data_IF_954102722473
#
_entry.id   IF_954102722473
#
_cell.length_a   1.000
_cell.length_b   1.000
_cell.length_c   1.000
_cell.angle_alpha   90.00
_cell.angle_beta   90.00
_cell.angle_gamma   90.00
#
_symmetry.space_group_name_H-M   'P 1'
#
loop_
_entity.id
_entity.type
_entity.pdbx_description
1 polymer ?
#
# COMPACT_ATOMS: atom_id res chain seq x y z
N UNK A 1 -30.14 36.36 6.86
CA UNK A 1 -28.93 35.71 7.82
C UNK A 1 -28.54 34.71 7.12
N UNK A 2 -27.48 34.83 6.54
CA UNK A 2 -26.39 33.75 5.43
C UNK A 2 -24.77 34.61 6.02
N UNK A 3 -25.00 33.04 7.00
CA UNK A 3 -23.15 33.63 7.12
C UNK A 3 -22.36 33.02 5.97
N UNK A 4 -22.03 33.76 5.16
CA UNK A 4 -21.01 33.41 4.48
C UNK A 4 -19.40 32.66 5.03
N UNK A 5 -19.46 31.36 5.25
CA UNK A 5 -18.26 30.53 5.83
C UNK A 5 -17.42 31.00 4.81
N UNK A 6 -16.43 31.67 5.28
CA UNK A 6 -14.97 32.29 4.90
C UNK A 6 -14.32 30.81 4.73
N UNK A 7 -13.84 30.58 3.44
CA UNK A 7 -13.16 29.49 2.99
C UNK A 7 -11.83 30.03 2.86
N UNK A 8 -10.84 29.78 3.94
CA UNK A 8 -10.00 30.66 4.32
C UNK A 8 -8.99 29.33 4.17
N UNK A 9 -9.26 28.71 2.64
CA UNK A 9 -8.03 27.68 2.66
C UNK A 9 -7.97 28.02 0.86
N UNK A 10 -8.05 29.34 0.40
CA UNK A 10 -8.17 29.22 -1.06
C UNK A 10 -6.99 29.74 -1.73
N UNK A 11 -6.26 30.76 -0.85
CA UNK A 11 -4.84 31.44 -1.49
C UNK A 11 -4.23 30.02 -1.40
N UNK A 12 -3.82 28.98 -0.72
CA UNK A 12 -2.60 28.13 -0.93
C UNK A 12 -3.40 26.93 -2.23
N UNK A 13 -4.12 27.07 -2.61
CA UNK A 13 -4.62 26.17 -3.74
C UNK A 13 -4.51 26.81 -5.70
N UNK A 14 -4.40 28.19 -5.80
CA UNK A 14 -4.13 28.49 -6.76
C UNK A 14 -2.48 28.09 -7.20
N UNK A 15 -1.28 28.09 -6.69
CA UNK A 15 -0.21 27.26 -6.63
C UNK A 15 0.26 26.05 -6.91
N UNK A 16 -0.69 25.30 -6.71
CA UNK A 16 -0.93 23.69 -6.78
C UNK A 16 -1.24 23.39 -8.47
N UNK A 17 -0.91 22.68 -8.96
CA UNK A 17 -1.53 21.69 -10.30
C UNK A 17 -2.14 20.78 -9.49
N UNK A 18 -2.73 20.30 -11.10
CA UNK A 18 -3.88 18.88 -11.01
C UNK A 18 -3.41 18.07 -9.96
N UNK A 19 -2.42 17.28 -9.94
CA UNK A 19 -1.72 16.35 -9.26
C UNK A 19 -1.30 16.62 -8.00
N UNK A 20 -1.23 18.32 -7.11
CA UNK A 20 -0.87 18.64 -6.08
C UNK A 20 -1.98 18.64 -5.52
N UNK A 21 -3.55 19.03 -5.99
CA UNK A 21 -4.60 19.16 -5.47
C UNK A 21 -5.11 17.80 -4.70
N UNK A 22 -5.20 16.84 -6.16
CA UNK A 22 -5.44 15.14 -5.87
C UNK A 22 -4.38 14.70 -5.07
N UNK A 23 -3.20 14.81 -4.90
CA UNK A 23 -2.40 14.50 -3.73
C UNK A 23 -3.07 14.51 -2.18
N UNK A 24 -2.74 15.77 -2.43
CA UNK A 24 -3.36 16.79 -0.45
C UNK A 24 -5.07 15.98 -0.41
N UNK A 25 -5.56 15.76 -1.47
CA UNK A 25 -7.42 15.85 -1.53
C UNK A 25 -7.05 14.38 -0.92
N UNK A 26 -6.21 13.43 -1.89
CA UNK A 26 -6.31 11.58 -1.37
C UNK A 26 -5.72 11.67 0.02
N UNK A 27 -4.57 12.79 0.75
CA UNK A 27 -4.14 12.42 2.42
C UNK A 27 -5.21 12.30 3.04
N UNK A 28 -6.40 13.24 2.58
CA UNK A 28 -7.47 13.74 3.90
C UNK A 28 -7.88 12.93 3.62
N UNK A 29 -8.81 12.12 2.51
CA UNK A 29 -9.69 10.99 2.00
C UNK A 29 -8.71 9.79 2.75
N UNK A 30 -7.26 9.34 3.02
CA UNK A 30 -6.94 8.33 3.74
C UNK A 30 -6.98 8.28 5.19
N UNK A 31 -6.99 10.12 5.44
CA UNK A 31 -7.02 9.90 6.99
C UNK A 31 -8.04 9.61 7.52
N UNK A 32 -9.40 10.53 7.00
CA UNK A 32 -10.58 10.04 7.38
C UNK A 32 -10.78 8.88 7.50
N UNK A 33 -10.70 7.97 6.62
CA UNK A 33 -10.67 6.10 6.58
C UNK A 33 -10.16 5.75 7.38
N UNK A 34 -8.63 5.77 7.84
CA UNK A 34 -7.82 4.98 8.66
C UNK A 34 -8.61 5.65 10.12
N UNK A 35 -9.43 6.73 10.36
CA UNK A 35 -10.23 7.67 11.60
C UNK A 35 -11.38 6.74 11.96
N UNK A 36 -11.85 6.38 10.94
CA UNK A 36 -13.20 5.66 10.63
C UNK A 36 -12.93 3.94 11.11
N UNK A 37 -11.41 3.61 10.53
CA UNK A 37 -11.45 1.98 10.86
C UNK A 37 -10.86 1.70 12.42
N UNK A 38 -10.53 3.26 13.05
CA UNK A 38 -9.78 2.74 14.58
C UNK A 38 -11.19 3.32 15.39
N UNK A 39 -12.10 3.75 14.63
CA UNK A 39 -13.32 4.45 15.49
C UNK A 39 -14.26 2.96 15.31
N UNK A 40 -13.96 2.61 14.42
CA UNK A 40 -15.02 0.78 14.79
C UNK A 40 -14.13 -0.18 15.49
N UNK A 41 -12.90 -0.41 15.61
CA UNK A 41 -12.26 -1.11 16.55
C UNK A 41 -12.21 -0.43 18.27
N UNK A 42 -12.43 0.57 18.15
CA UNK A 42 -12.95 1.32 19.42
C UNK A 42 -14.40 1.00 20.04
N UNK A 43 -14.76 0.88 18.96
CA UNK A 43 -16.67 0.34 19.42
C UNK A 43 -16.64 -0.85 19.49
N UNK A 44 -15.69 -1.50 18.80
CA UNK A 44 -16.19 -3.37 19.40
C UNK A 44 -15.43 -3.29 20.72
N UNK A 45 -14.42 -2.88 21.14
CA UNK A 45 -13.68 -2.66 22.62
C UNK A 45 -14.96 -1.64 23.60
N UNK A 46 -15.75 -1.05 23.07
CA UNK A 46 -16.14 -0.08 24.09
C UNK A 46 -16.70 -0.66 25.46
N UNK A 47 -17.51 -1.49 25.47
CA UNK A 47 -17.76 -2.54 26.75
C UNK A 47 -16.38 -3.14 27.40
N UNK A 48 -15.17 -3.31 27.12
CA UNK A 48 -14.42 -3.98 27.96
C UNK A 48 -13.36 -2.61 28.58
N UNK A 49 -13.73 -2.85 29.66
CA UNK A 49 -13.36 -2.18 31.36
C UNK A 49 -12.41 -2.91 31.62
N UNK A 50 -11.47 -1.82 32.42
CA UNK A 50 -10.65 -2.48 33.72
C UNK A 50 -11.44 -2.47 34.81
N UNK A 51 -10.82 -3.64 35.78
CA UNK A 51 -11.08 -3.97 37.02
C UNK A 51 -11.62 -2.21 37.93
N UNK A 52 -10.41 -1.02 37.41
CA UNK A 52 -10.89 0.21 37.77
C UNK A 52 -11.86 1.00 37.09
N UNK A 53 -12.22 0.58 36.25
CA UNK A 53 -13.62 0.96 35.51
C UNK A 53 -13.46 1.95 34.15
N UNK A 54 -11.85 2.12 34.16
CA UNK A 54 -11.68 2.20 32.83
C UNK A 54 -11.55 2.01 31.41
N UNK A 55 -12.03 2.08 30.44
CA UNK A 55 -11.99 1.31 29.22
C UNK A 55 -10.51 0.80 28.78
N UNK A 56 -10.34 -0.50 28.21
CA UNK A 56 -9.19 -1.40 28.68
C UNK A 56 -8.55 -0.76 27.07
N UNK A 57 -9.18 -0.47 25.86
CA UNK A 57 -8.49 -0.01 24.81
C UNK A 57 -8.56 1.51 24.55
N UNK A 58 -7.69 2.26 24.54
CA UNK A 58 -7.61 3.78 24.50
C UNK A 58 -7.19 4.28 23.16
N UNK A 59 -7.18 5.32 22.62
CA UNK A 59 -6.16 5.95 21.99
C UNK A 59 -4.81 6.54 22.34
N UNK A 60 -3.73 6.20 22.18
CA UNK A 60 -2.48 6.48 22.29
C UNK A 60 -1.96 7.35 21.16
N UNK A 61 -1.95 8.80 20.70
CA UNK A 61 -1.26 9.51 19.82
C UNK A 61 -0.99 8.10 18.45
N UNK A 62 -0.08 8.63 17.54
CA UNK A 62 0.06 8.25 16.27
C UNK A 62 1.25 7.48 16.08
N UNK A 63 1.26 6.43 14.90
CA UNK A 63 2.97 6.11 15.08
C UNK A 63 3.42 7.29 14.06
N UNK A 64 4.98 7.07 13.77
CA UNK A 64 5.30 8.17 13.16
C UNK A 64 4.64 8.06 11.77
N UNK A 65 4.61 9.31 10.58
CA UNK A 65 4.71 9.65 9.85
C UNK A 65 5.52 9.01 8.60
N UNK A 66 4.66 8.38 7.57
CA UNK A 66 5.47 7.59 6.47
C UNK A 66 4.62 7.76 4.98
N UNK A 67 5.51 8.12 4.07
CA UNK A 67 5.44 8.03 2.69
C UNK A 67 5.01 6.76 2.01
N UNK A 68 3.81 6.86 1.66
CA UNK A 68 3.10 5.75 0.73
C UNK A 68 3.15 5.96 -0.73
N UNK A 69 3.84 5.26 -1.48
CA UNK A 69 3.62 5.67 -3.14
C UNK A 69 2.50 5.09 -3.74
N UNK A 70 1.61 6.07 -4.48
CA UNK A 70 0.68 5.81 -5.55
C UNK A 70 0.68 6.53 -6.11
N UNK A 71 0.12 6.02 -7.03
CA UNK A 71 -0.16 6.53 -9.04
C UNK A 71 0.05 8.57 -8.77
N UNK A 72 -0.65 8.49 -7.90
CA UNK A 72 -0.43 10.85 -7.38
C UNK A 72 0.87 10.62 -7.36
N UNK A 73 1.90 9.93 -7.19
CA UNK A 73 3.09 10.22 -5.74
C UNK A 73 2.83 9.85 -4.94
N UNK A 74 3.90 10.08 -4.06
CA UNK A 74 4.24 9.80 -2.12
C UNK A 74 3.07 10.56 -1.51
N UNK A 75 2.15 9.86 -1.15
CA UNK A 75 1.22 10.53 0.04
C UNK A 75 1.90 10.32 1.31
N UNK A 76 1.94 11.56 2.26
CA UNK A 76 2.06 10.98 3.75
C UNK A 76 1.14 10.39 4.36
N UNK A 77 1.14 9.39 5.25
CA UNK A 77 0.03 8.94 6.18
C UNK A 77 0.36 8.62 7.46
N UNK A 78 -0.46 8.84 8.22
CA UNK A 78 -0.17 8.90 10.11
C UNK A 78 -1.01 8.09 10.25
N UNK A 79 -0.96 7.28 11.02
CA UNK A 79 -2.07 6.08 11.43
C UNK A 79 -1.91 5.97 12.72
N UNK A 80 -2.90 6.52 13.17
CA UNK A 80 -3.35 6.43 14.70
C UNK A 80 -2.83 5.06 15.71
N UNK A 81 -2.65 5.51 17.07
CA UNK A 81 -1.99 4.28 17.71
C UNK A 81 -2.89 4.20 18.56
N UNK A 82 -3.27 2.83 19.15
CA UNK A 82 -3.78 2.23 19.78
C UNK A 82 -3.21 1.26 21.31
N UNK A 83 -3.41 1.72 22.59
CA UNK A 83 -2.88 1.07 23.55
C UNK A 83 -4.02 0.50 24.16
N UNK A 84 -3.60 -1.23 24.08
CA UNK A 84 -4.43 -2.24 25.43
C UNK A 84 -3.80 -1.79 26.58
N UNK A 85 -4.66 -1.64 27.70
CA UNK A 85 -4.43 -1.38 29.07
C UNK A 85 -4.86 -3.05 29.27
N UNK A 86 -5.46 -3.71 29.09
CA UNK A 86 -5.75 -5.12 29.79
C UNK A 86 -4.77 -6.45 29.68
N UNK A 87 -3.90 -6.10 28.75
CA UNK A 87 -2.85 -6.98 28.59
C UNK A 87 -3.21 -8.36 27.92
N UNK A 88 -4.23 -7.90 27.29
CA UNK A 88 -4.24 -8.98 26.14
C UNK A 88 -3.59 -8.87 24.76
N UNK A 89 -3.40 -7.93 24.60
CA UNK A 89 -2.53 -7.90 23.00
C UNK A 89 -2.67 -7.13 22.21
N UNK A 90 -4.14 -6.51 22.51
CA UNK A 90 -4.98 -5.59 21.07
C UNK A 90 -3.56 -4.77 20.70
N UNK A 91 -4.18 -4.67 19.35
CA UNK A 91 -3.06 -3.76 18.12
C UNK A 91 -3.78 -3.26 17.23
N UNK A 92 -3.97 -2.16 16.97
CA UNK A 92 -4.77 -1.68 15.84
C UNK A 92 -3.82 -1.79 14.27
N UNK A 93 -4.20 -2.52 13.78
CA UNK A 93 -3.44 -2.66 12.25
C UNK A 93 -4.49 -2.02 11.24
N UNK A 94 -4.31 -0.96 10.52
CA UNK A 94 -4.72 -0.48 9.43
C UNK A 94 -4.67 -1.19 8.25
N UNK A 95 -5.83 -1.48 7.41
CA UNK A 95 -6.72 -2.20 6.34
C UNK A 95 -5.83 -1.65 5.00
N UNK A 96 -6.42 -0.24 5.35
CA UNK A 96 -5.77 0.61 4.11
C UNK A 96 -4.55 1.04 4.22
N UNK A 97 -3.30 0.99 5.85
CA UNK A 97 -2.18 1.16 5.66
C UNK A 97 -1.59 0.41 6.37
N UNK A 98 -1.28 -1.04 5.97
CA UNK A 98 -0.65 -1.42 6.68
C UNK A 98 0.90 -1.64 7.11
N UNK A 99 1.28 -2.19 8.28
CA UNK A 99 2.63 -1.95 8.70
C UNK A 99 3.75 -2.18 7.65
N UNK A 100 4.46 -0.95 7.72
CA UNK A 100 5.97 -1.46 6.75
C UNK A 100 5.38 -1.25 5.12
N UNK A 101 3.88 -0.95 4.91
CA UNK A 101 3.73 -0.83 3.64
C UNK A 101 4.08 0.55 3.19
N UNK A 102 4.97 0.77 2.33
CA UNK A 102 5.99 2.00 1.52
C UNK A 102 5.27 2.30 -0.15
N UNK A 103 4.02 1.33 -0.51
CA UNK A 103 3.87 1.42 -1.72
C UNK A 103 1.94 0.85 -2.11
N UNK A 104 1.23 1.45 -2.75
CA UNK A 104 -0.07 0.93 -3.34
C UNK A 104 -0.10 -0.49 -4.04
N UNK A 105 -0.78 -0.82 -3.86
CA UNK A 105 -0.61 -2.32 -4.41
C UNK A 105 -0.27 -2.24 -6.44
N UNK A 106 -1.48 -1.32 -6.75
CA UNK A 106 -1.36 -1.02 -8.00
C UNK A 106 0.15 -0.99 -8.62
N UNK A 107 0.76 0.24 -7.76
CA UNK A 107 2.04 0.65 -7.53
C UNK A 107 3.13 -0.58 -7.64
N UNK A 108 3.05 -1.40 -6.59
CA UNK A 108 3.96 -2.73 -6.45
C UNK A 108 3.39 -3.49 -7.82
N UNK A 109 2.42 -4.00 -8.54
CA UNK A 109 2.17 -4.79 -9.40
C UNK A 109 2.68 -3.97 -10.90
N UNK A 110 2.82 -2.97 -10.96
CA UNK A 110 3.77 -2.45 -12.03
C UNK A 110 4.92 -3.26 -12.75
N UNK A 111 6.03 -2.85 -11.63
CA UNK A 111 7.17 -3.61 -11.39
C UNK A 111 7.16 -5.01 -12.53
N UNK A 112 6.47 -6.53 -11.83
CA UNK A 112 6.08 -7.13 -12.65
C UNK A 112 5.80 -7.35 -13.76
N UNK A 113 4.57 -6.51 -14.12
CA UNK A 113 3.73 -5.83 -15.38
C UNK A 113 4.97 -5.73 -16.52
N UNK A 114 5.73 -4.93 -16.00
CA UNK A 114 6.88 -3.89 -17.11
C UNK A 114 7.89 -5.60 -17.37
N UNK A 115 8.00 -5.78 -16.28
CA UNK A 115 9.41 -7.24 -17.09
C UNK A 115 8.59 -8.05 -17.65
N UNK A 116 7.62 -8.79 -17.21
CA UNK A 116 6.58 -9.82 -18.29
C UNK A 116 6.24 -8.98 -19.89
N UNK A 117 6.26 -7.72 -19.83
CA UNK A 117 6.14 -7.10 -21.21
C UNK A 117 7.59 -6.47 -21.64
N UNK A 118 8.39 -7.32 -21.17
CA UNK A 118 10.11 -7.27 -21.95
C UNK A 118 9.99 -5.66 -21.78
N UNK A 119 10.11 -5.12 -21.01
CA UNK A 119 11.12 -3.42 -20.51
C UNK A 119 12.26 -4.61 -19.78
N UNK A 120 13.28 -3.83 -20.11
CA UNK A 120 14.46 -4.63 -19.57
C UNK A 120 14.61 -3.31 -17.74
N UNK A 121 15.45 -4.63 -17.20
CA UNK A 121 15.44 -4.09 -15.77
C UNK A 121 16.45 -2.83 -15.46
N UNK A 122 17.31 -2.45 -16.60
CA UNK A 122 17.73 -1.03 -16.57
C UNK A 122 17.13 0.02 -16.75
N UNK A 123 15.86 -0.38 -17.80
CA UNK A 123 14.61 0.77 -18.36
C UNK A 123 13.82 1.39 -17.46
N UNK A 124 13.28 0.00 -16.99
CA UNK A 124 12.50 0.64 -15.49
C UNK A 124 12.29 1.22 -15.05
N UNK A 125 13.64 2.10 -14.26
CA UNK A 125 13.11 3.39 -13.48
C UNK A 125 13.11 4.66 -14.43
N UNK A 126 13.59 4.90 -15.72
CA UNK A 126 13.17 5.53 -16.88
C UNK A 126 11.39 5.57 -16.87
N UNK A 127 11.11 4.32 -16.99
CA UNK A 127 9.47 3.91 -17.60
C UNK A 127 9.00 4.56 -15.89
N UNK A 128 9.45 4.05 -15.24
CA UNK A 128 8.59 4.40 -14.07
C UNK A 128 8.00 5.71 -13.81
N UNK A 129 9.57 6.79 -13.82
CA UNK A 129 9.71 8.24 -13.30
C UNK A 129 8.97 8.88 -14.40
N UNK A 130 8.48 8.33 -15.95
CA UNK A 130 7.61 9.03 -16.71
C UNK A 130 5.91 9.11 -16.16
N UNK A 131 6.01 7.87 -15.72
CA UNK A 131 4.56 7.61 -15.32
C UNK A 131 4.27 8.12 -13.77
N UNK A 132 4.87 8.06 -13.18
CA UNK A 132 4.63 8.52 -11.45
C UNK A 132 5.93 9.46 -11.52
N UNK A 133 6.61 10.32 -12.17
CA UNK A 133 7.05 11.33 -11.67
C UNK A 133 8.26 11.19 -11.38
N UNK A 134 9.25 12.25 -10.80
CA UNK A 134 10.73 12.04 -10.51
C UNK A 134 10.43 11.24 -8.63
N UNK A 135 9.72 11.50 -8.19
CA UNK A 135 9.15 10.88 -6.88
C UNK A 135 9.20 9.06 -7.11
N UNK A 136 9.26 8.92 -7.97
CA UNK A 136 8.99 7.55 -8.31
C UNK A 136 10.18 6.83 -7.35
N UNK A 137 10.73 6.79 -6.31
CA UNK A 137 11.74 6.26 -5.96
C UNK A 137 10.94 5.20 -4.95
N UNK A 138 12.06 4.00 -5.15
CA UNK A 138 11.60 2.76 -4.27
C UNK A 138 11.35 2.08 -5.36
N UNK A 139 11.14 1.70 -6.73
CA UNK A 139 10.96 0.81 -7.81
C UNK A 139 12.04 0.90 -8.35
N UNK A 140 13.21 -0.28 -7.40
CA UNK A 140 14.42 -0.20 -8.19
C UNK A 140 14.78 -1.59 -8.41
N UNK A 141 15.84 -1.93 -9.42
CA UNK A 141 16.30 -3.12 -9.77
C UNK A 141 16.26 -4.16 -8.67
N UNK A 142 16.94 -3.49 -7.28
CA UNK A 142 16.49 -4.71 -6.26
C UNK A 142 15.07 -5.24 -5.56
N UNK A 143 14.14 -4.67 -6.07
CA UNK A 143 12.73 -5.54 -5.57
C UNK A 143 12.22 -5.91 -6.57
N UNK A 144 12.66 -6.30 -8.24
CA UNK A 144 13.23 -6.88 -9.47
C UNK A 144 14.02 -8.20 -8.78
N UNK A 145 14.77 -7.98 -8.33
CA UNK A 145 15.71 -9.06 -7.64
C UNK A 145 14.91 -10.17 -6.99
N UNK A 146 14.38 -9.18 -5.73
CA UNK A 146 13.46 -10.26 -4.75
C UNK A 146 12.56 -10.99 -5.70
N UNK A 147 12.01 -10.25 -6.36
CA UNK A 147 10.79 -11.28 -7.15
C UNK A 147 11.03 -12.11 -7.88
N UNK A 148 12.10 -11.82 -8.94
CA UNK A 148 13.06 -12.81 -9.99
C UNK A 148 13.22 -13.95 -8.74
N UNK A 149 13.55 -14.02 -7.53
CA UNK A 149 14.04 -14.97 -6.15
C UNK A 149 12.90 -15.75 -6.16
N UNK A 150 11.72 -15.39 -6.17
CA UNK A 150 10.50 -15.73 -5.69
C UNK A 150 10.02 -16.80 -6.98
N UNK A 151 9.65 -16.08 -8.25
CA UNK A 151 9.60 -16.75 -9.00
C UNK A 151 10.51 -17.87 -9.64
N UNK A 152 11.89 -17.74 -9.50
CA UNK A 152 12.65 -18.91 -9.17
C UNK A 152 12.43 -20.20 -8.79
N UNK A 153 11.71 -20.03 -7.02
CA UNK A 153 11.74 -20.95 -6.70
C UNK A 153 10.25 -21.19 -7.08
N UNK A 154 8.88 -20.86 -7.13
CA UNK A 154 7.95 -20.98 -8.02
C UNK A 154 7.98 -22.31 -9.28
N UNK A 155 8.80 -21.69 -10.01
CA UNK A 155 9.63 -22.36 -10.91
C UNK A 155 9.95 -23.39 -11.18
N UNK A 156 10.88 -23.55 -9.79
CA UNK A 156 11.30 -24.62 -9.60
C UNK A 156 10.35 -25.77 -9.21
N UNK A 157 9.04 -25.21 -8.24
CA UNK A 157 8.51 -26.28 -7.77
C UNK A 157 7.43 -26.78 -8.92
N UNK A 158 7.35 -26.04 -9.79
CA UNK A 158 6.71 -25.95 -11.38
C UNK A 158 6.99 -27.44 -12.23
N UNK A 159 8.22 -26.59 -12.04
CA UNK A 159 9.12 -27.95 -12.99
C UNK A 159 9.27 -29.56 -12.52
N UNK A 160 8.99 -29.76 -11.16
CA UNK A 160 8.71 -30.61 -10.19
C UNK A 160 7.02 -31.57 -10.21
N UNK A 161 6.34 -30.64 -10.81
CA UNK A 161 4.92 -30.77 -10.42
C UNK A 161 4.62 -32.44 -11.02
N UNK A 162 3.46 -33.18 -10.10
CA UNK A 162 3.04 -34.51 -10.73
C UNK A 162 2.06 -34.29 -12.41
N UNK A 163 2.60 -34.74 -13.01
CA UNK A 163 1.14 -35.36 -14.25
C UNK A 163 0.69 -36.54 -13.92
N UNK A 164 0.94 -37.33 -12.61
CA UNK A 164 0.01 -38.40 -12.61
C UNK A 164 -1.11 -38.02 -13.04
N UNK A 165 -1.91 -39.01 -13.62
CA UNK A 165 -3.57 -38.88 -13.94
C UNK A 165 -3.75 -37.96 -14.89
N UNK A 166 -3.04 -37.43 -15.35
CA UNK A 166 -3.29 -36.57 -16.30
C UNK A 166 -3.19 -37.42 -18.23
N UNK A 167 -4.17 -37.62 -18.45
CA UNK A 167 -3.99 -38.24 -20.01
C UNK A 167 -3.92 -37.28 -21.21
N UNK A 168 -2.59 -37.12 -21.98
CA UNK A 168 -2.63 -36.13 -22.85
C UNK A 168 -3.11 -36.85 -24.24
N UNK A 169 -3.55 -36.37 -25.05
CA UNK A 169 -3.49 -36.62 -26.25
C UNK A 169 -2.94 -36.25 -27.56
N UNK A 170 -2.01 -35.07 -27.42
CA UNK A 170 -1.09 -34.63 -28.08
C UNK A 170 0.00 -34.32 -27.21
N UNK A 171 1.22 -34.27 -27.68
CA UNK A 171 2.43 -33.07 -26.94
C UNK A 171 3.33 -32.64 -28.07
N UNK A 172 3.88 -31.70 -28.21
CA UNK A 172 4.60 -31.01 -28.74
C UNK A 172 5.81 -30.74 -28.32
N UNK A 173 7.16 -30.70 -28.69
CA UNK A 173 8.58 -30.03 -28.44
C UNK A 173 8.80 -28.77 -29.30
N UNK A 174 9.13 -27.86 -28.87
CA UNK A 174 9.43 -26.54 -29.73
C UNK A 174 10.58 -26.36 -28.81
N UNK A 175 11.02 -26.45 -30.12
CA UNK A 175 13.22 -25.66 -30.32
C UNK A 175 12.66 -23.57 -30.25
N UNK A 176 12.80 -23.37 -28.85
CA UNK A 176 13.28 -21.69 -29.29
C UNK A 176 14.67 -21.91 -29.60
N UNK A 177 15.37 -21.06 -30.26
CA UNK A 177 16.39 -20.77 -31.03
C UNK A 177 16.69 -18.96 -30.35
N UNK A 178 17.71 -19.24 -29.21
CA UNK A 178 17.88 -17.68 -28.57
C UNK A 178 18.66 -17.01 -29.55
#
# INVERSE_FOLDING_TARGET
MEKNTVIAGGMGELGLGIEGILRRAARSLIEQAIEAEVAVLLEEFATVRMVDGRQAVVRNGHLPEREIMTALGPVPVKVPKVRDRSGSGIKFNSVLAPPYVRKSRTVAATVPWLYLHGVSSGHMQEALSILLGDEAKGLSPAVLGRLKAEWAQEYAHWQHRSLQGKRYAYWWVVKQRW
#
